data_IF_293259758615
#
_entry.id   IF_293259758615
#
_cell.length_a   1.000
_cell.length_b   1.000
_cell.length_c   1.000
_cell.angle_alpha   90.00
_cell.angle_beta   90.00
_cell.angle_gamma   90.00
#
_symmetry.space_group_name_H-M   'P 1'
#
loop_
_entity.id
_entity.type
_entity.pdbx_description
1 polymer ?
#
# COMPACT_ATOMS: atom_id res chain seq x y z
N UNK A 1 8.79 -12.04 9.89
CA UNK A 1 8.25 -10.96 10.67
C UNK A 1 7.34 -10.60 11.09
N UNK A 2 7.01 -10.73 12.36
CA UNK A 2 5.75 -9.83 13.25
C UNK A 2 5.07 -9.12 12.21
N UNK A 3 4.36 -9.05 12.37
CA UNK A 3 3.07 -7.99 12.11
C UNK A 3 3.24 -6.38 12.54
N UNK A 4 3.39 -6.49 13.96
CA UNK A 4 3.96 -4.86 14.41
C UNK A 4 5.29 -4.69 14.02
N UNK A 5 6.27 -5.33 13.30
CA UNK A 5 7.31 -4.63 13.09
C UNK A 5 6.91 -4.32 11.39
N UNK A 6 6.39 -5.55 10.52
CA UNK A 6 5.79 -4.58 9.33
C UNK A 6 5.44 -3.45 9.54
N UNK A 7 3.99 -3.13 10.32
CA UNK A 7 3.49 -2.22 10.23
C UNK A 7 4.47 -0.95 10.61
N UNK A 8 5.42 -0.95 11.84
CA UNK A 8 6.59 -0.21 11.89
C UNK A 8 7.96 0.19 10.72
N UNK A 9 7.92 -0.76 10.18
CA UNK A 9 8.50 -0.99 8.76
C UNK A 9 8.59 -0.20 7.66
N UNK A 10 6.64 -0.02 7.45
CA UNK A 10 5.99 0.74 6.52
C UNK A 10 6.12 2.15 6.62
N UNK A 11 5.44 2.21 7.86
CA UNK A 11 5.36 3.86 8.61
C UNK A 11 6.77 4.36 8.36
N UNK A 12 7.74 3.95 8.79
CA UNK A 12 9.48 4.42 8.64
C UNK A 12 9.83 4.55 7.15
N UNK A 13 9.60 3.66 6.08
CA UNK A 13 9.74 4.16 4.69
C UNK A 13 9.00 5.30 4.43
N UNK A 14 7.76 5.48 4.84
CA UNK A 14 6.49 6.59 4.36
C UNK A 14 6.80 7.60 5.07
N UNK A 15 7.62 7.74 6.46
CA UNK A 15 8.05 9.16 6.48
C UNK A 15 9.30 9.68 6.50
N UNK A 16 10.47 8.77 6.94
CA UNK A 16 11.64 9.01 6.48
C UNK A 16 11.84 9.55 4.59
N UNK A 17 10.97 8.60 3.56
CA UNK A 17 11.63 8.34 2.43
C UNK A 17 10.26 9.52 1.52
N UNK A 18 9.01 8.90 1.76
CA UNK A 18 7.95 9.85 0.69
C UNK A 18 7.21 10.69 1.58
N UNK A 19 6.83 10.76 2.59
CA UNK A 19 6.07 12.40 3.04
C UNK A 19 7.13 13.49 2.76
N UNK A 20 8.01 13.53 3.69
CA UNK A 20 8.80 14.98 3.01
C UNK A 20 9.03 15.47 1.51
N UNK A 21 8.93 14.19 0.48
CA UNK A 21 9.28 14.72 -0.89
C UNK A 21 7.65 14.62 -1.92
N UNK A 22 6.94 14.30 -1.27
CA UNK A 22 5.40 13.83 -2.57
C UNK A 22 4.67 14.86 -2.65
N UNK A 23 4.04 14.72 -3.21
CA UNK A 23 2.91 15.62 -3.12
C UNK A 23 1.65 15.34 -2.82
N UNK A 24 1.97 14.26 -3.39
CA UNK A 24 0.24 13.38 -2.46
C UNK A 24 0.48 11.56 -2.81
N UNK A 25 0.18 11.13 -1.63
CA UNK A 25 0.14 9.47 -2.15
C UNK A 25 -0.84 8.39 -2.14
N UNK A 26 -1.18 7.79 -2.79
CA UNK A 26 -2.33 6.40 -1.86
C UNK A 26 -1.09 5.20 -1.84
N UNK A 27 -1.93 4.82 -0.82
CA UNK A 27 -1.60 3.08 -0.31
C UNK A 27 -2.78 2.15 -1.04
N UNK A 28 -2.38 0.91 -1.13
CA UNK A 28 -3.02 -0.42 -2.05
C UNK A 28 -1.95 -1.79 -1.58
N UNK A 29 -2.82 -2.58 -2.06
CA UNK A 29 -2.43 -3.77 -1.54
C UNK A 29 -2.94 -4.66 -3.13
N UNK A 30 -1.85 -5.75 -3.65
CA UNK A 30 -2.44 -6.57 -4.74
C UNK A 30 -1.55 -7.74 -4.47
N UNK A 31 -2.33 -8.49 -5.31
CA UNK A 31 -1.60 -9.98 -5.47
C UNK A 31 -0.76 -10.29 -6.98
N UNK A 32 -0.61 -8.97 -7.36
CA UNK A 32 0.41 -8.90 -8.56
C UNK A 32 1.59 -8.92 -8.07
N UNK A 33 2.56 -8.52 -8.86
CA UNK A 33 3.88 -7.77 -8.84
C UNK A 33 3.87 -6.52 -8.86
N UNK A 34 4.92 -5.65 -8.34
CA UNK A 34 4.42 -4.21 -8.31
C UNK A 34 4.55 -3.57 -9.39
N UNK A 35 5.46 -3.96 -10.66
CA UNK A 35 5.72 -3.55 -11.58
C UNK A 35 4.71 -3.52 -12.74
N UNK A 36 3.68 -4.70 -12.41
CA UNK A 36 2.36 -5.24 -13.12
C UNK A 36 1.40 -4.45 -12.66
N UNK A 37 1.21 -4.28 -11.77
CA UNK A 37 -0.01 -3.69 -11.09
C UNK A 37 0.27 -2.58 -11.39
N UNK A 38 1.15 -1.35 -11.07
CA UNK A 38 1.47 0.13 -11.74
C UNK A 38 1.53 0.56 -13.22
N UNK A 39 1.51 -0.78 -14.34
CA UNK A 39 1.37 -0.55 -15.27
C UNK A 39 0.46 -1.04 -15.78
N UNK A 40 -0.75 -1.68 -15.52
CA UNK A 40 -2.22 -1.81 -15.65
C UNK A 40 -3.05 -0.77 -14.90
N UNK A 41 -3.00 -0.15 -14.31
CA UNK A 41 -3.74 0.97 -13.39
C UNK A 41 -3.77 2.10 -14.04
N UNK A 42 -4.26 3.24 -13.74
CA UNK A 42 -4.21 4.27 -14.48
C UNK A 42 -2.94 4.83 -13.11
N UNK A 43 -2.49 4.32 -12.53
CA UNK A 43 -1.26 5.12 -11.70
C UNK A 43 -0.17 5.28 -12.27
N UNK A 44 0.24 4.74 -13.37
CA UNK A 44 1.13 5.43 -14.17
C UNK A 44 0.54 6.70 -14.55
N UNK A 45 -0.50 7.14 -14.76
CA UNK A 45 -0.77 8.41 -15.05
C UNK A 45 -1.08 9.58 -14.26
N UNK A 46 -1.44 9.13 -12.83
CA UNK A 46 -1.59 10.17 -12.16
C UNK A 46 -0.12 10.09 -10.31
N UNK A 47 0.72 9.23 -10.96
CA UNK A 47 1.62 8.63 -9.57
C UNK A 47 3.23 8.09 -10.67
N UNK A 48 4.07 8.89 -10.08
CA UNK A 48 5.15 8.14 -11.01
C UNK A 48 6.27 7.59 -10.44
N UNK A 49 5.86 7.25 -9.01
CA UNK A 49 6.80 6.41 -8.04
C UNK A 49 6.21 5.37 -7.30
N UNK A 50 6.43 4.07 -7.36
CA UNK A 50 5.81 2.85 -6.17
C UNK A 50 6.71 2.12 -5.79
N UNK A 51 6.36 1.98 -4.57
CA UNK A 51 7.25 1.13 -3.63
C UNK A 51 6.56 0.24 -2.57
N UNK A 52 7.45 -0.93 -2.67
CA UNK A 52 6.37 -1.77 -1.74
C UNK A 52 7.03 -1.92 -0.32
N UNK A 53 5.92 -1.88 0.60
CA UNK A 53 5.90 -1.41 2.18
C UNK A 53 5.67 -2.59 2.80
N UNK A 54 5.22 -4.06 2.12
CA UNK A 54 4.80 -5.02 2.50
C UNK A 54 4.70 -6.59 2.32
N UNK A 55 5.54 -7.15 2.09
CA UNK A 55 4.81 -8.47 1.36
C UNK A 55 4.16 -9.82 2.61
N UNK A 56 3.19 -10.42 2.23
CA UNK A 56 2.49 -11.14 3.10
C UNK A 56 1.70 -12.55 2.50
N UNK A 57 1.87 -13.37 3.24
CA UNK A 57 1.69 -14.79 2.67
C UNK A 57 0.18 -14.56 2.95
N UNK A 58 -1.17 -13.67 2.99
CA UNK A 58 -2.37 -13.83 2.88
C UNK A 58 -2.90 -12.67 2.92
N UNK A 59 -4.25 -12.96 1.85
CA UNK A 59 -5.29 -11.15 1.84
C UNK A 59 -5.45 -10.92 2.84
N UNK A 60 -5.98 -11.94 4.12
CA UNK A 60 -6.08 -10.95 5.44
C UNK A 60 -4.84 -10.14 6.25
N UNK A 61 -3.78 -10.90 5.95
CA UNK A 61 -2.77 -9.94 6.26
C UNK A 61 -2.47 -8.40 5.79
N UNK A 62 -2.31 -8.59 3.82
CA UNK A 62 -2.13 -7.69 3.64
C UNK A 62 -3.32 -6.66 3.90
N UNK A 63 -4.78 -7.34 4.19
CA UNK A 63 -5.61 -6.16 4.19
C UNK A 63 -5.73 -5.65 5.68
N UNK A 64 -5.03 -6.12 6.25
CA UNK A 64 -4.87 -5.55 7.99
C UNK A 64 -3.95 -4.67 7.88
N UNK A 65 -2.89 -4.83 6.85
CA UNK A 65 -1.52 -3.51 7.21
C UNK A 65 -2.06 -2.56 6.48
N UNK A 66 -2.54 -3.25 5.04
CA UNK A 66 -3.02 -1.83 4.25
C UNK A 66 -3.98 -0.84 5.07
N UNK A 67 -4.82 -1.44 5.82
CA UNK A 67 -5.77 -0.86 6.29
C UNK A 67 -5.56 0.01 7.69
N UNK A 68 -4.31 -0.40 8.06
CA UNK A 68 -3.99 0.25 9.72
C UNK A 68 -3.21 1.59 8.62
N UNK A 69 -2.80 1.31 7.64
CA UNK A 69 -1.52 2.31 6.87
C UNK A 69 -2.34 3.24 6.56
N UNK A 70 -3.53 3.10 6.02
CA UNK A 70 -4.61 4.02 5.75
C UNK A 70 -5.44 4.78 6.61
N UNK A 71 -5.67 4.31 7.81
CA UNK A 71 -6.50 4.34 8.96
C UNK A 71 -5.30 5.88 9.33
N UNK A 72 -4.19 5.63 9.63
CA UNK A 72 -3.14 5.75 10.24
C UNK A 72 -2.67 8.00 8.97
N UNK A 73 -2.99 7.78 8.38
CA UNK A 73 -2.75 8.95 7.30
C UNK A 73 -4.34 9.22 6.38
N UNK A 74 -5.04 8.91 6.73
CA UNK A 74 -6.26 9.66 6.35
C UNK A 74 -6.74 10.82 6.30
N UNK A 75 -6.18 11.32 7.27
CA UNK A 75 -6.33 13.04 7.92
C UNK A 75 -5.49 13.49 6.99
N UNK A 76 -3.88 13.19 6.45
CA UNK A 76 -3.28 13.44 6.03
C UNK A 76 -3.40 13.99 4.48
N UNK A 77 -3.02 15.67 4.46
CA UNK A 77 -3.63 16.28 3.53
C UNK A 77 -2.94 15.99 2.13
N UNK A 78 -1.82 15.35 2.19
CA UNK A 78 -1.09 14.30 0.48
C UNK A 78 -1.95 13.33 0.41
N UNK A 79 -2.60 12.58 1.26
CA UNK A 79 -3.18 11.14 1.18
C UNK A 79 -4.44 11.36 0.38
N UNK A 80 -4.84 10.17 -0.65
CA UNK A 80 -5.45 10.30 -1.72
C UNK A 80 -6.52 9.40 -1.41
N UNK A 81 -6.05 8.37 -0.42
CA UNK A 81 -7.18 7.43 -0.45
C UNK A 81 -8.21 8.29 0.27
N UNK A 82 -9.54 7.30 -0.04
CA UNK A 82 -11.11 8.58 0.17
C UNK A 82 -11.55 7.56 1.77
N UNK A 83 -10.97 6.27 1.64
CA UNK A 83 -11.92 5.91 2.97
C UNK A 83 -11.11 4.87 3.65
N UNK A 84 -11.11 5.54 5.05
CA UNK A 84 -10.40 4.64 6.28
C UNK A 84 -10.23 3.51 5.96
N UNK A 85 -8.72 2.82 6.51
CA UNK A 85 -9.19 1.62 5.93
C UNK A 85 -9.90 0.56 6.35
N UNK A 86 -10.91 0.38 5.44
CA UNK A 86 -11.88 -0.72 5.40
C UNK A 86 -11.40 -1.85 4.90
N UNK A 87 -11.51 -3.11 5.12
CA UNK A 87 -10.77 -3.93 5.06
C UNK A 87 -11.97 -4.58 4.05
N UNK A 88 -12.00 -4.73 2.59
CA UNK A 88 -12.90 -5.43 1.78
C UNK A 88 -11.94 -7.15 1.83
N UNK A 89 -12.24 -7.86 2.77
CA UNK A 89 -11.96 -8.75 2.19
C UNK A 89 -12.27 -9.87 1.28
N UNK A 90 -13.09 -8.67 0.34
CA UNK A 90 -13.33 -9.44 -0.70
C UNK A 90 -12.63 -10.34 -1.50
N UNK A 91 -11.57 -10.88 -1.39
CA UNK A 91 -11.23 -10.53 -2.27
C UNK A 91 -10.08 -11.62 -2.43
N UNK A 92 -10.60 -12.29 -2.75
CA UNK A 92 -9.88 -13.37 -3.48
C UNK A 92 -9.36 -12.37 -4.45
N UNK A 93 -7.98 -12.04 -4.06
CA UNK A 93 -7.20 -11.09 -5.04
C UNK A 93 -6.45 -12.14 -5.43
N UNK A 94 -6.16 -12.73 -6.72
CA UNK A 94 -5.11 -13.88 -7.40
C UNK A 94 -3.99 -13.33 -7.08
N UNK A 95 -3.15 -14.31 -6.73
CA UNK A 95 -1.31 -14.36 -6.69
C UNK A 95 -1.20 -15.18 -7.49
N UNK A 96 0.24 -14.03 -8.24
CA UNK A 96 1.04 -15.05 -9.36
C UNK A 96 1.65 -15.95 -8.52
N UNK A 97 2.70 -15.49 -7.50
CA UNK A 97 3.73 -16.08 -6.54
C UNK A 97 2.83 -16.66 -5.09
N UNK A 98 1.80 -16.12 -4.66
CA UNK A 98 1.42 -16.88 -3.33
C UNK A 98 1.39 -15.31 -2.50
N UNK A 99 2.08 -14.47 -2.29
CA UNK A 99 2.27 -13.34 -2.15
C UNK A 99 0.88 -12.26 -2.52
N UNK A 100 0.92 -11.82 -1.61
CA UNK A 100 -0.04 -10.48 -1.39
C UNK A 100 0.82 -8.97 -1.02
N UNK A 101 1.02 -8.04 -1.67
CA UNK A 101 1.99 -6.78 -1.55
C UNK A 101 0.86 -5.50 -1.09
N UNK A 102 1.48 -5.27 0.15
CA UNK A 102 0.83 -3.37 0.22
C UNK A 102 2.19 -2.59 -0.12
N UNK A 103 1.29 -1.59 -1.16
CA UNK A 103 2.30 -0.58 -1.56
C UNK A 103 2.06 0.87 -1.46
N UNK A 104 2.64 1.61 -1.84
CA UNK A 104 2.52 3.10 -1.68
C UNK A 104 2.47 3.41 -3.09
N UNK A 105 1.91 4.66 -4.10
CA UNK A 105 2.44 5.06 -5.32
C UNK A 105 2.35 6.67 -4.88
N UNK A 106 3.19 6.98 -5.48
CA UNK A 106 3.53 8.83 -4.86
C UNK A 106 3.52 9.47 -5.96
N UNK A 107 3.31 11.01 -6.08
CA UNK A 107 4.24 11.85 -7.02
C UNK A 107 4.62 12.77 -6.16
#
# INVERSE_FOLDING_TARGET
MKYGEALENAISAIEKSILPRCKHFKIGKTGQLLHTRFVQSAYKNEYKHIRLLGRCCSVSAASKLEADLIEKYILCSKCDNIKSGRVSFKDSMASEDGKYRVYIVWE
#
